data_IF_383656027477
#
_entry.id   IF_383656027477
#
_cell.length_a   1.000
_cell.length_b   1.000
_cell.length_c   1.000
_cell.angle_alpha   90.00
_cell.angle_beta   90.00
_cell.angle_gamma   90.00
#
_symmetry.space_group_name_H-M   'P 1'
#
loop_
_entity.id
_entity.type
_entity.pdbx_description
1 polymer ?
#
# COMPACT_ATOMS: atom_id res chain seq x y z
N UNK A 1 6.02 -3.09 -7.05
CA UNK A 1 6.13 -2.20 -5.54
C UNK A 1 4.54 -1.29 -6.14
N UNK A 2 4.14 -0.79 -7.51
CA UNK A 2 3.33 -0.06 -7.98
C UNK A 2 2.08 -1.31 -7.45
N UNK A 3 1.88 -2.14 -8.15
CA UNK A 3 1.10 -3.56 -8.26
C UNK A 3 1.44 -3.78 -6.60
N UNK A 4 2.29 -3.74 -5.75
CA UNK A 4 2.17 -4.79 -4.66
C UNK A 4 0.96 -3.69 -4.23
N UNK A 5 0.94 -2.08 -3.83
CA UNK A 5 0.59 -1.44 -3.31
C UNK A 5 -1.25 -1.71 -3.74
N UNK A 6 -1.31 -1.71 -4.93
CA UNK A 6 -3.17 -1.78 -5.15
C UNK A 6 -3.34 -2.92 -5.20
N UNK A 7 -2.69 -4.08 -5.27
CA UNK A 7 -3.33 -4.99 -4.35
C UNK A 7 -3.49 -5.07 -2.82
N UNK A 8 -2.33 -5.05 -2.47
CA UNK A 8 -2.35 -4.85 -0.68
C UNK A 8 -3.53 -4.16 -0.05
N UNK A 9 -3.79 -2.48 -0.78
CA UNK A 9 -4.47 -2.27 -0.30
C UNK A 9 -5.53 -2.17 0.39
N UNK A 10 -6.34 -3.67 -0.67
CA UNK A 10 -7.74 -3.71 -0.14
C UNK A 10 -8.00 -4.55 1.18
N UNK A 11 -6.78 -5.71 0.77
CA UNK A 11 -6.38 -7.16 2.23
C UNK A 11 -5.94 -6.70 3.30
N UNK A 12 -5.49 -5.15 3.41
CA UNK A 12 -4.91 -4.82 4.53
C UNK A 12 -5.91 -4.24 5.60
N UNK A 13 -6.96 -3.73 5.16
CA UNK A 13 -8.14 -2.76 5.72
C UNK A 13 -9.17 -3.59 6.81
N UNK A 14 -9.16 -4.63 5.78
CA UNK A 14 -9.59 -6.35 6.97
C UNK A 14 -8.77 -6.91 7.66
N UNK A 15 -7.14 -6.85 7.45
CA UNK A 15 -6.39 -7.06 8.48
C UNK A 15 -6.35 -6.21 9.57
N UNK A 16 -6.07 -5.02 9.36
CA UNK A 16 -5.95 -4.24 10.80
C UNK A 16 -6.93 -4.17 11.78
N UNK A 17 -8.69 -4.53 11.01
CA UNK A 17 -9.27 -4.85 12.57
C UNK A 17 -9.50 -6.07 13.09
N UNK A 18 -8.48 -7.03 12.36
CA UNK A 18 -8.52 -8.95 12.99
C UNK A 18 -7.62 -8.45 14.06
N UNK A 19 -6.34 -7.97 13.91
CA UNK A 19 -4.90 -7.63 14.28
C UNK A 19 -4.71 -6.33 15.05
N UNK A 20 -5.68 -5.48 14.86
CA UNK A 20 -5.16 -3.97 15.65
C UNK A 20 -4.28 -3.64 14.49
N UNK A 21 -4.78 -2.19 14.46
CA UNK A 21 -4.28 -1.21 13.44
C UNK A 21 -3.53 -0.87 14.07
N UNK A 22 -3.03 -0.31 14.93
CA UNK A 22 -1.86 0.07 15.71
C UNK A 22 -0.95 -0.66 15.45
N UNK A 23 -0.88 -1.90 15.67
CA UNK A 23 0.35 -2.85 15.04
C UNK A 23 0.48 -2.97 14.04
N UNK A 24 -0.73 -3.10 13.68
CA UNK A 24 -0.13 -3.40 11.68
C UNK A 24 0.34 -2.21 11.04
N UNK A 25 -0.13 -1.08 11.85
CA UNK A 25 0.63 0.06 11.30
C UNK A 25 2.57 0.39 11.72
N UNK A 26 2.59 -0.32 12.32
CA UNK A 26 4.23 -0.59 13.30
C UNK A 26 4.72 -1.49 11.97
N UNK A 27 4.02 -2.69 12.41
CA UNK A 27 4.62 -3.56 11.32
C UNK A 27 5.39 -3.19 9.68
N UNK A 28 3.99 -2.50 9.38
CA UNK A 28 4.08 -1.79 7.82
C UNK A 28 5.19 -0.90 7.59
N UNK A 29 4.93 0.24 8.85
CA UNK A 29 6.29 1.00 9.01
C UNK A 29 7.82 0.24 8.85
N UNK A 30 7.86 -0.15 9.89
CA UNK A 30 9.21 -1.42 9.85
C UNK A 30 9.49 -2.04 8.69
N UNK A 31 8.29 -3.10 7.99
CA UNK A 31 8.79 -3.46 6.95
C UNK A 31 8.86 -2.44 5.31
N UNK A 32 8.38 -1.69 5.28
CA UNK A 32 8.89 -0.42 4.43
C UNK A 32 10.40 -0.05 4.77
N UNK A 33 10.68 0.04 6.00
CA UNK A 33 11.59 0.73 6.22
C UNK A 33 12.68 -0.05 6.02
N UNK A 34 12.90 -1.27 6.44
CA UNK A 34 13.62 -2.57 6.48
C UNK A 34 13.60 -2.83 5.06
N UNK A 35 12.65 -2.78 4.11
CA UNK A 35 12.72 -3.03 2.76
C UNK A 35 13.83 -1.74 1.88
N UNK A 36 13.23 -0.58 2.52
CA UNK A 36 14.08 0.45 2.08
C UNK A 36 15.39 0.20 2.07
N UNK A 37 15.98 -0.04 3.34
CA UNK A 37 17.43 -0.48 3.21
C UNK A 37 18.00 -1.50 2.14
N UNK A 38 17.35 -2.70 2.16
CA UNK A 38 17.20 -3.67 1.18
C UNK A 38 17.43 -3.19 -0.03
N UNK A 39 17.02 -2.51 -0.99
CA UNK A 39 16.79 -1.43 -1.82
C UNK A 39 18.13 -1.13 -2.13
N UNK A 40 18.33 -0.30 -0.81
CA UNK A 40 19.88 0.73 -1.18
C UNK A 40 21.35 -0.15 -0.89
N UNK A 41 20.98 -1.05 -0.31
CA UNK A 41 22.41 -2.20 -0.62
C UNK A 41 22.23 -3.29 -1.56
N UNK A 42 21.10 -3.40 -2.01
CA UNK A 42 20.74 -4.52 -3.37
C UNK A 42 21.67 -4.56 -4.08
N UNK A 43 22.59 -6.35 -4.14
CA UNK A 43 23.81 -6.23 -5.44
C UNK A 43 23.32 -6.69 -6.64
N UNK A 44 22.24 -7.75 -7.10
CA UNK A 44 21.50 -7.99 -7.65
C UNK A 44 19.97 -7.08 -8.08
N UNK A 45 19.12 -7.28 -9.55
CA UNK A 45 18.56 -6.62 -10.05
C UNK A 45 16.97 -7.67 -9.16
N UNK A 46 17.69 -8.86 -8.84
CA UNK A 46 16.23 -9.48 -8.05
C UNK A 46 16.25 -9.21 -7.03
N UNK A 47 16.96 -9.40 -6.16
CA UNK A 47 16.82 -8.57 -4.53
C UNK A 47 16.20 -7.55 -4.57
N UNK A 48 16.75 -6.45 -5.81
CA UNK A 48 16.17 -5.51 -5.81
C UNK A 48 14.50 -5.57 -5.65
N UNK A 49 13.60 -6.29 -6.96
CA UNK A 49 12.35 -6.06 -7.40
C UNK A 49 11.94 -6.93 -6.38
N UNK A 50 12.42 -7.68 -5.55
CA UNK A 50 12.04 -8.59 -4.16
C UNK A 50 11.98 -7.56 -2.79
N UNK A 51 12.54 -6.41 -2.95
CA UNK A 51 12.82 -5.90 -1.48
C UNK A 51 11.68 -4.12 -2.39
N UNK A 52 11.54 -4.40 -3.56
CA UNK A 52 10.53 -3.26 -3.82
C UNK A 52 9.28 -3.73 -4.00
N UNK A 53 8.98 -4.81 -3.93
CA UNK A 53 7.89 -5.67 -3.28
C UNK A 53 7.23 -5.59 -2.09
N UNK A 54 8.38 -5.97 -1.11
CA UNK A 54 7.96 -5.61 0.23
C UNK A 54 7.76 -4.44 0.67
N UNK A 55 8.32 -3.96 -0.36
CA UNK A 55 8.53 -2.09 0.04
C UNK A 55 6.95 -1.88 0.17
N UNK A 56 6.69 -2.18 -1.22
CA UNK A 56 5.17 -1.95 -1.71
C UNK A 56 4.30 -2.26 -0.50
N UNK A 57 3.94 -3.39 -0.21
CA UNK A 57 3.19 -4.08 0.55
C UNK A 57 3.52 -3.61 2.36
N UNK A 58 4.04 -2.81 2.82
CA UNK A 58 4.89 -1.73 3.72
C UNK A 58 3.93 -0.63 3.47
N UNK A 59 3.99 0.01 2.07
CA UNK A 59 3.49 1.46 1.92
C UNK A 59 1.74 1.10 1.69
N UNK A 60 1.69 0.24 1.16
CA UNK A 60 -0.12 -0.25 1.20
C UNK A 60 -0.80 -0.12 2.66
N UNK A 61 -0.13 -1.18 3.39
CA UNK A 61 -0.54 -1.17 5.27
C UNK A 61 -0.62 0.71 5.63
N UNK A 62 0.49 1.10 5.49
CA UNK A 62 0.85 2.48 5.91
C UNK A 62 -0.68 3.29 5.31
N UNK A 63 -0.68 2.98 3.60
CA UNK A 63 -1.98 3.93 3.25
C UNK A 63 -3.48 3.98 3.66
N UNK A 64 -3.60 2.53 3.78
CA UNK A 64 -4.97 1.43 4.20
C UNK A 64 -5.11 2.42 5.97
N UNK A 65 -4.30 1.87 6.57
CA UNK A 65 -4.29 2.08 7.90
C UNK A 65 -4.65 3.81 8.17
N UNK A 66 -3.68 4.59 7.77
CA UNK A 66 -3.71 6.40 7.79
C UNK A 66 -4.85 6.78 7.40
N UNK A 67 -5.39 6.36 6.74
CA UNK A 67 -7.30 6.60 5.67
C UNK A 67 -8.00 6.24 7.30
N UNK A 68 -7.81 4.43 7.56
CA UNK A 68 -8.72 4.31 8.85
C UNK A 68 -8.68 4.90 9.91
N UNK A 69 -7.24 5.42 10.79
CA UNK A 69 -7.14 6.37 11.63
C UNK A 69 -7.69 7.50 11.99
N UNK A 70 -7.51 8.12 10.89
CA UNK A 70 -8.17 9.60 10.44
C UNK A 70 -9.93 8.99 10.77
N UNK A 71 -10.55 8.05 10.16
CA UNK A 71 -11.99 7.78 10.26
C UNK A 71 -12.57 8.16 11.54
N UNK A 72 -11.63 7.19 12.38
CA UNK A 72 -11.57 6.94 13.75
C UNK A 72 -11.44 7.71 14.98
N UNK A 73 -10.31 8.71 14.87
CA UNK A 73 -9.68 9.18 15.41
C UNK A 73 -10.38 10.77 15.66
N UNK A 74 -10.83 11.69 14.26
CA UNK A 74 -11.05 12.27 13.91
C UNK A 74 -12.40 12.41 14.46
N UNK A 75 -13.16 13.68 15.14
CA UNK A 75 -14.74 14.32 15.01
C UNK A 75 -15.02 14.49 13.73
N UNK A 76 -16.52 13.63 13.10
CA UNK A 76 -16.94 13.69 11.67
C UNK A 76 -17.26 14.91 11.51
N UNK A 77 -17.28 16.43 12.44
CA UNK A 77 -17.09 17.63 11.95
C UNK A 77 -15.85 17.82 11.43
N UNK A 78 -14.90 17.74 11.20
CA UNK A 78 -13.43 17.82 11.25
C UNK A 78 -12.46 16.97 10.09
N UNK A 79 -13.31 15.43 9.69
CA UNK A 79 -12.78 14.67 9.16
C UNK A 79 -12.48 15.52 7.64
N UNK A 80 -13.32 16.16 6.80
CA UNK A 80 -12.73 16.83 5.60
C UNK A 80 -11.44 17.39 5.53
N UNK A 81 -11.30 17.97 7.08
CA UNK A 81 -10.40 18.48 6.92
C UNK A 81 -9.07 18.30 7.37
N UNK A 82 -9.11 17.01 7.81
CA UNK A 82 -8.44 16.02 7.81
C UNK A 82 -7.43 15.56 6.73
N UNK A 83 -8.64 14.87 6.29
CA UNK A 83 -8.40 14.26 4.96
C UNK A 83 -7.53 15.55 3.94
N UNK A 84 -7.99 16.53 3.79
CA UNK A 84 -7.71 17.49 2.97
C UNK A 84 -6.33 17.68 3.11
N UNK A 85 -5.50 18.03 4.80
CA UNK A 85 -4.43 17.49 4.91
C UNK A 85 -3.85 16.44 4.62
N UNK A 86 -3.98 15.63 4.86
CA UNK A 86 -3.12 14.19 4.31
C UNK A 86 -3.26 14.56 2.60
N UNK A 87 -4.20 15.02 2.22
CA UNK A 87 -4.13 15.14 0.59
C UNK A 87 -3.13 16.21 0.24
N UNK A 88 -2.93 17.44 1.14
CA UNK A 88 -1.76 18.75 1.33
C UNK A 88 -0.58 18.37 0.89
N UNK A 89 -0.84 17.57 1.94
CA UNK A 89 0.83 16.63 2.02
C UNK A 89 1.62 15.67 0.99
N UNK A 90 0.40 14.79 1.06
CA UNK A 90 0.34 13.84 -0.47
C UNK A 90 0.96 14.58 -1.54
N UNK A 91 0.00 15.53 -1.92
CA UNK A 91 0.75 16.39 -3.20
C UNK A 91 2.26 16.98 -3.16
N UNK A 92 2.14 17.69 -1.92
CA UNK A 92 4.21 18.14 -1.32
C UNK A 92 4.95 17.42 -1.71
N UNK A 93 4.74 16.22 -1.34
CA UNK A 93 5.54 14.92 -1.09
C UNK A 93 6.04 14.48 -2.78
N UNK A 94 4.52 14.16 -3.34
CA UNK A 94 5.22 14.23 -4.83
C UNK A 94 5.07 14.91 -5.89
N UNK A 95 4.82 16.31 -5.14
CA UNK A 95 6.13 17.63 -5.95
C UNK A 95 7.31 17.60 -6.05
N UNK A 96 7.46 17.49 -4.57
CA UNK A 96 8.97 17.70 -4.21
C UNK A 96 9.44 16.19 -4.73
N UNK A 97 9.39 15.11 -4.51
CA UNK A 97 9.95 14.16 -4.91
C UNK A 97 10.90 13.66 -5.99
N UNK A 98 10.55 14.47 -7.44
CA UNK A 98 11.57 14.09 -8.17
C UNK A 98 12.80 15.31 -8.26
N UNK A 99 12.23 16.10 -7.18
CA UNK A 99 13.25 17.50 -7.19
C UNK A 99 14.71 16.64 -6.14
N UNK A 100 14.02 16.38 -4.90
CA UNK A 100 14.85 16.00 -3.83
C UNK A 100 15.24 14.58 -4.24
N UNK A 101 14.68 13.54 -5.04
CA UNK A 101 15.41 12.69 -6.13
C UNK A 101 16.32 12.82 -6.82
N UNK A 102 16.12 13.60 -7.90
CA UNK A 102 17.39 14.16 -8.52
C UNK A 102 18.42 15.00 -7.61
N UNK A 103 18.59 15.40 -6.91
CA UNK A 103 19.17 16.06 -6.73
C UNK A 103 19.97 14.89 -5.55
N UNK A 104 19.46 13.99 -4.97
CA UNK A 104 20.15 12.84 -3.86
C UNK A 104 20.77 11.99 -4.94
N UNK A 105 20.61 11.46 -6.65
CA UNK A 105 21.07 11.07 -7.36
C UNK A 105 22.07 10.81 -8.10
N UNK A 106 22.20 12.84 -7.71
CA UNK A 106 23.69 13.84 -8.60
C UNK A 106 24.39 14.13 -7.76
N UNK A 107 24.01 13.78 -6.43
CA UNK A 107 25.33 14.40 -5.31
C UNK A 107 25.94 13.26 -4.50
N UNK A 108 24.85 12.14 -4.67
CA UNK A 108 25.24 10.64 -3.95
C UNK A 108 25.13 9.62 -4.65
N UNK A 109 23.87 9.30 -4.49
CA UNK A 109 24.01 7.94 -6.17
C UNK A 109 22.12 7.85 -6.02
N UNK A 110 21.88 6.24 -6.95
CA UNK A 110 20.47 5.83 -7.24
C UNK A 110 19.98 5.45 -5.33
N UNK A 111 20.94 4.93 -5.06
CA UNK A 111 21.01 4.39 -3.53
C UNK A 111 20.63 5.04 -2.79
N UNK A 112 20.87 6.36 -2.45
CA UNK A 112 20.21 7.41 -1.86
C UNK A 112 18.81 7.56 -1.49
N UNK A 113 18.31 7.34 -2.82
CA UNK A 113 16.89 7.94 -2.38
C UNK A 113 15.91 6.58 -1.91
N UNK A 114 16.52 5.59 -1.63
CA UNK A 114 16.30 4.31 -0.58
C UNK A 114 16.56 4.76 0.65
N UNK A 115 17.69 4.77 0.73
CA UNK A 115 18.15 5.03 2.34
C UNK A 115 17.73 6.27 3.31
N UNK A 116 17.89 6.83 2.66
CA UNK A 116 16.83 8.45 3.05
C UNK A 116 15.51 7.75 3.92
N UNK A 117 14.51 7.20 3.67
CA UNK A 117 13.78 6.32 4.44
C UNK A 117 13.97 5.75 5.48
N UNK A 118 15.44 5.25 5.92
CA UNK A 118 15.81 5.18 7.30
C UNK A 118 15.58 5.92 8.62
N UNK A 119 15.90 7.14 8.12
CA UNK A 119 16.00 7.87 9.41
C UNK A 119 14.17 8.55 9.42
N UNK A 120 13.66 8.27 8.01
CA UNK A 120 12.39 8.89 7.98
C UNK A 120 11.43 7.88 8.99
N UNK A 121 11.69 6.81 8.09
CA UNK A 121 11.01 5.50 9.03
C UNK A 121 11.18 5.17 10.48
N UNK A 122 12.04 5.64 10.84
CA UNK A 122 12.33 5.69 12.26
C UNK A 122 11.35 6.42 13.03
N UNK A 123 11.86 7.50 12.68
CA UNK A 123 11.00 9.11 13.16
C UNK A 123 9.56 8.54 12.77
N UNK A 124 9.01 8.10 12.21
CA UNK A 124 7.74 7.62 12.06
C UNK A 124 7.55 6.58 12.85
N UNK A 125 8.08 5.68 12.61
CA UNK A 125 7.73 4.44 13.89
C UNK A 125 7.90 4.63 15.87
N UNK A 126 8.78 5.96 15.62
CA UNK A 126 9.04 6.30 17.29
C UNK A 126 7.72 7.34 17.53
N UNK A 127 7.24 7.84 16.57
CA UNK A 127 5.49 8.68 17.02
C UNK A 127 4.76 8.30 16.82
N UNK A 128 4.91 6.97 15.77
CA UNK A 128 3.71 6.22 16.01
C UNK A 128 3.29 4.92 17.41
N UNK A 129 4.50 4.89 17.41
CA UNK A 129 5.01 3.72 18.47
C UNK A 129 4.19 5.18 20.07
N UNK A 130 4.76 6.07 20.25
CA UNK A 130 4.60 7.12 20.57
C UNK A 130 3.12 7.41 21.25
N UNK A 131 2.88 8.28 20.31
CA UNK A 131 1.56 9.20 20.15
C UNK A 131 0.03 8.11 19.46
N UNK A 132 0.28 6.91 19.12
CA UNK A 132 -0.93 6.08 18.70
C UNK A 132 -2.07 5.47 19.62
N UNK A 133 -3.20 5.83 19.25
CA UNK A 133 -4.02 4.80 20.65
C UNK A 133 -3.35 3.60 20.95
N UNK A 134 -3.49 3.04 22.29
CA UNK A 134 -3.38 1.30 21.84
C UNK A 134 -4.37 0.62 21.62
N UNK A 135 -4.44 -0.25 20.48
CA UNK A 135 -5.64 -1.29 20.13
C UNK A 135 -6.11 -1.72 21.32
N UNK A 136 -7.75 -1.42 21.37
CA UNK A 136 -8.53 -1.67 22.34
C UNK A 136 -8.56 -3.67 21.77
N UNK A 137 -9.08 -4.14 22.94
CA UNK A 137 -9.55 -5.35 22.59
C UNK A 137 -10.98 -5.33 22.05
N UNK A 138 -11.08 -5.74 20.50
CA UNK A 138 -12.27 -5.63 20.31
C UNK A 138 -13.07 -6.58 20.64
N UNK A 139 -14.42 -6.33 21.59
CA UNK A 139 -15.12 -7.25 21.25
C UNK A 139 -15.29 -8.52 19.92
N UNK A 140 -15.38 -9.40 20.71
CA UNK A 140 -15.49 -10.63 18.79
C UNK A 140 -16.73 -10.08 17.65
N UNK A 141 -15.83 -9.56 17.01
CA UNK A 141 -16.64 -9.08 15.69
C UNK A 141 -16.63 -10.48 14.93
N UNK A 142 -17.75 -10.84 15.07
CA UNK A 142 -18.25 -12.03 14.55
C UNK A 142 -17.44 -12.55 13.12
N UNK A 143 -16.71 -13.54 13.10
CA UNK A 143 -16.07 -14.22 12.75
C UNK A 143 -17.32 -14.70 11.10
N UNK A 144 -17.14 -13.19 10.77
CA UNK A 144 -17.86 -13.18 8.88
C UNK A 144 -16.30 -13.65 8.13
N UNK A 145 -16.71 -14.60 7.65
CA UNK A 145 -15.55 -15.15 7.35
C UNK A 145 -14.88 -14.64 5.83
N UNK A 146 -13.48 -14.73 6.38
CA UNK A 146 -13.14 -14.08 5.75
C UNK A 146 -12.57 -14.30 4.34
N UNK A 147 -13.43 -13.60 3.14
CA UNK A 147 -13.75 -14.21 1.80
C UNK A 147 -12.20 -14.22 1.15
N UNK A 148 -11.28 -15.00 1.30
CA UNK A 148 -9.88 -15.22 0.43
C UNK A 148 -10.09 -15.48 -1.03
N UNK A 149 -11.29 -15.84 -1.57
CA UNK A 149 -11.58 -15.91 -2.76
C UNK A 149 -12.22 -14.95 -3.33
N UNK A 150 -12.77 -14.10 -3.03
CA UNK A 150 -12.83 -12.49 -3.37
C UNK A 150 -11.94 -11.74 -3.49
N UNK A 151 -11.24 -11.70 -2.26
CA UNK A 151 -9.71 -10.80 -1.95
C UNK A 151 -8.74 -11.12 -2.89
N UNK A 152 -8.46 -12.61 -2.98
CA UNK A 152 -8.00 -13.00 -4.30
C UNK A 152 -8.27 -12.64 -5.45
N UNK A 153 -9.66 -12.84 -6.19
CA UNK A 153 -9.63 -12.63 -7.22
C UNK A 153 -9.56 -10.64 -7.66
N UNK A 154 -9.95 -9.97 -6.57
CA UNK A 154 -9.79 -8.62 -6.52
C UNK A 154 -8.39 -8.37 -6.95
N UNK A 155 -7.70 -9.17 -5.98
CA UNK A 155 -5.63 -8.89 -5.95
C UNK A 155 -5.46 -9.25 -7.43
N UNK A 156 -5.72 -9.99 -8.13
CA UNK A 156 -5.64 -10.71 -9.33
C UNK A 156 -5.84 -9.79 -10.48
N UNK A 157 -7.05 -9.56 -10.59
CA UNK A 157 -8.09 -8.85 -10.91
C UNK A 157 -6.82 -6.97 -11.22
N UNK A 158 -6.63 -6.12 -10.50
CA UNK A 158 -5.94 -5.75 -10.00
C UNK A 158 -4.41 -5.00 -10.35
N UNK A 159 -3.86 -6.61 -10.57
CA UNK A 159 -2.48 -6.70 -10.78
C UNK A 159 -2.71 -7.38 -12.34
N UNK A 160 -3.42 -7.50 -12.69
CA UNK A 160 -3.44 -7.76 -14.27
C UNK A 160 -3.89 -6.50 -15.36
N UNK A 161 -4.77 -5.61 -14.20
CA UNK A 161 -4.82 -4.39 -14.51
C UNK A 161 -3.20 -3.60 -14.64
N UNK A 162 -2.70 -3.53 -13.76
CA UNK A 162 -1.48 -2.66 -13.63
C UNK A 162 -0.64 -2.67 -14.65
N UNK A 163 -0.05 -4.21 -14.39
CA UNK A 163 0.91 -4.94 -15.36
C UNK A 163 0.19 -4.54 -17.11
N UNK A 164 -0.99 -5.24 -17.40
CA UNK A 164 -1.34 -4.33 -19.19
C UNK A 164 -0.61 -2.79 -18.58
N UNK A 165 -1.17 -2.03 -17.89
CA UNK A 165 -0.53 -0.44 -18.43
C UNK A 165 0.79 -0.69 -18.02
N UNK A 166 1.36 -1.23 -17.47
CA UNK A 166 3.25 -0.91 -17.45
C UNK A 166 3.42 -1.84 -18.15
N UNK A 167 3.48 -3.25 -18.87
CA UNK A 167 4.21 -3.43 -19.98
C UNK A 167 3.86 -3.36 -21.46
N UNK A 168 3.21 -2.00 -21.53
CA UNK A 168 3.52 -1.61 -22.92
C UNK A 168 4.61 -0.18 -23.31
N UNK A 169 5.07 0.30 -22.17
CA UNK A 169 5.69 1.57 -22.59
C UNK A 169 5.03 2.63 -23.41
N UNK A 170 3.69 2.49 -22.89
CA UNK A 170 3.21 3.35 -24.14
C UNK A 170 2.33 2.74 -25.68
N UNK A 171 2.88 1.73 -25.75
CA UNK A 171 2.46 1.15 -27.29
C UNK A 171 1.38 -0.30 -26.51
N UNK A 172 0.20 -0.01 -27.17
CA UNK A 172 -0.61 -0.87 -27.17
C UNK A 172 -0.50 -2.56 -27.99
N UNK A 173 0.31 -3.39 -27.50
CA UNK A 173 0.28 -5.00 -28.23
C UNK A 173 -0.63 -5.78 -27.95
N UNK A 174 -0.57 -6.85 -28.25
CA UNK A 174 -1.64 -8.39 -28.12
C UNK A 174 -1.64 -8.76 -26.62
N UNK A 175 -0.12 -8.50 -26.19
CA UNK A 175 0.20 -8.79 -24.58
C UNK A 175 -0.74 -7.84 -23.34
N UNK A 176 -0.63 -6.80 -23.67
CA UNK A 176 -1.51 -5.68 -23.10
C UNK A 176 -3.61 -6.11 -23.31
N UNK A 177 -3.57 -6.33 -24.71
CA UNK A 177 -5.27 -6.88 -24.86
C UNK A 177 -5.32 -7.54 -23.96
N UNK A 178 -4.76 -8.94 -24.35
CA UNK A 178 -5.32 -9.84 -23.42
C UNK A 178 -5.72 -9.52 -21.84
N UNK A 179 -3.88 -8.58 -21.37
CA UNK A 179 -4.26 -8.79 -20.13
C UNK A 179 -5.62 -7.55 -19.70
N UNK A 180 -5.61 -6.78 -20.04
CA UNK A 180 -7.43 -6.14 -20.45
C UNK A 180 -8.36 -6.91 -20.36
N UNK A 181 -8.17 -7.65 -21.20
CA UNK A 181 -9.59 -9.01 -21.26
C UNK A 181 -9.61 -9.89 -20.04
N UNK A 182 -8.10 -10.42 -19.39
CA UNK A 182 -8.49 -10.68 -18.22
C UNK A 182 -9.18 -10.21 -17.33
N UNK A 183 -8.04 -8.55 -17.51
CA UNK A 183 -8.93 -7.80 -16.14
C UNK A 183 -10.38 -7.25 -16.09
N UNK A 184 -11.02 -7.39 -16.84
CA UNK A 184 -12.62 -7.79 -17.45
C UNK A 184 -13.08 -8.75 -16.86
N UNK A 185 -12.62 -9.82 -16.95
CA UNK A 185 -13.14 -11.24 -16.93
C UNK A 185 -12.79 -11.22 -15.57
N UNK A 186 -11.96 -11.15 -14.99
CA UNK A 186 -12.00 -11.06 -13.20
C UNK A 186 -12.59 -10.09 -12.58
N UNK A 187 -13.10 -9.19 -12.87
CA UNK A 187 -13.98 -8.08 -12.21
C UNK A 187 -15.33 -8.37 -12.70
N UNK A 188 -15.55 -9.22 -13.70
CA UNK A 188 -16.91 -9.74 -13.72
C UNK A 188 -17.15 -11.03 -12.82
N UNK A 189 -16.11 -11.50 -12.96
CA UNK A 189 -16.28 -12.92 -11.66
C UNK A 189 -16.12 -12.09 -10.69
N UNK A 190 -15.78 -11.08 -10.33
CA UNK A 190 -15.93 -10.90 -9.05
C UNK A 190 -17.41 -10.23 -8.43
N UNK A 191 -17.75 -9.31 -9.69
CA UNK A 191 -18.91 -8.73 -9.24
C UNK A 191 -20.00 -9.92 -9.45
N UNK A 192 -19.97 -10.98 -9.99
CA UNK A 192 -20.69 -12.40 -9.81
C UNK A 192 -20.30 -12.98 -8.68
N UNK A 193 -19.30 -13.32 -7.90
CA UNK A 193 -18.77 -13.61 -6.89
C UNK A 193 -19.47 -13.02 -5.49
N UNK A 194 -19.42 -11.47 -5.55
CA UNK A 194 -20.07 -10.82 -4.58
C UNK A 194 -21.44 -10.65 -4.58
N UNK A 195 -22.07 -10.92 -5.90
CA UNK A 195 -23.36 -11.06 -5.74
C UNK A 195 -24.42 -12.47 -5.03
N UNK A 196 -23.44 -13.23 -5.16
CA UNK A 196 -23.59 -14.72 -4.81
C UNK A 196 -23.22 -15.11 -3.13
N UNK A 197 -22.33 -14.02 -2.78
CA UNK A 197 -21.62 -14.48 -0.85
C UNK A 197 -22.95 -13.94 0.01
N UNK A 198 -23.21 -14.70 0.67
CA UNK A 198 -23.75 -14.79 1.83
C UNK A 198 -24.37 -13.70 2.88
N UNK A 199 -22.91 -12.62 2.18
CA UNK A 199 -22.47 -11.31 3.24
C UNK A 199 -21.50 -10.90 1.95
N UNK A 200 -21.81 -9.67 1.20
CA UNK A 200 -21.24 -8.74 0.78
C UNK A 200 -20.76 -8.38 1.31
#
# INVERSE_FOLDING_TARGET
YLVTITTGIVSVGRLGDMTGRRRLLLVGVFLFTVASVLCGVAPTLWLLIAARAAQGLGAAIMMALTMAFVGETVPKSQVGSAMGLLGTMSAIGTALGPSLGGMLISEFSWRAIFLINLPLGLLIFLLAYRFLPVDRPRQQVDRLGFDHAGTLLLALTLAAYTLAMTIGRGSFGPRNLALLVATLLGASLFLFAETRAESP
#
